data_IF_699254645605
#
_entry.id   IF_699254645605
#
_cell.length_a   1.000
_cell.length_b   1.000
_cell.length_c   1.000
_cell.angle_alpha   90.00
_cell.angle_beta   90.00
_cell.angle_gamma   90.00
#
_symmetry.space_group_name_H-M   'P 1'
#
loop_
_entity.id
_entity.type
_entity.pdbx_description
1 polymer ?
#
# COMPACT_ATOMS: atom_id res chain seq x y z
N UNK A 1 -4.35 -8.73 4.55
CA UNK A 1 -3.14 -9.98 4.69
C UNK A 1 -2.28 -8.55 4.98
N UNK A 2 -1.70 -8.35 6.18
CA UNK A 2 -0.45 -7.17 6.40
C UNK A 2 0.53 -8.05 6.03
N UNK A 3 1.46 -7.16 5.83
CA UNK A 3 3.11 -7.23 5.46
C UNK A 3 3.80 -7.42 6.81
N UNK A 4 3.97 -8.18 7.86
CA UNK A 4 5.36 -8.37 8.61
C UNK A 4 6.43 -7.89 8.92
N UNK A 5 7.31 -7.12 9.61
CA UNK A 5 8.35 -7.48 9.64
C UNK A 5 9.57 -8.35 9.48
N UNK A 6 8.93 -9.26 10.08
CA UNK A 6 9.18 -10.86 9.80
C UNK A 6 9.67 -11.32 8.40
N UNK A 7 8.86 -10.87 7.46
CA UNK A 7 8.57 -11.29 6.37
C UNK A 7 9.54 -10.39 5.35
N UNK A 8 9.33 -9.19 5.79
CA UNK A 8 10.32 -8.27 5.02
C UNK A 8 10.75 -7.12 5.53
N UNK A 9 12.15 -7.06 5.67
CA UNK A 9 13.10 -6.16 6.44
C UNK A 9 12.97 -4.41 5.97
N UNK A 10 12.57 -4.26 4.70
CA UNK A 10 12.44 -2.89 4.40
C UNK A 10 10.63 -2.24 3.77
N UNK A 11 10.42 -1.45 4.13
CA UNK A 11 9.04 -1.33 3.98
C UNK A 11 8.85 -1.07 2.63
N UNK A 12 10.12 -0.49 1.28
CA UNK A 12 9.93 0.00 0.54
C UNK A 12 9.46 -1.88 -0.35
N UNK A 13 10.10 -2.88 0.39
CA UNK A 13 9.62 -4.21 -0.04
C UNK A 13 7.80 -4.53 0.34
N UNK A 14 7.61 -3.94 1.53
CA UNK A 14 6.51 -4.48 1.62
C UNK A 14 5.58 -3.31 0.82
N UNK A 15 6.02 -2.37 0.17
CA UNK A 15 4.69 -1.53 -0.36
C UNK A 15 5.13 -2.34 -2.10
N UNK A 16 6.04 -2.64 -2.54
CA UNK A 16 6.34 -3.33 -3.57
C UNK A 16 5.41 -4.31 -3.67
N UNK A 17 5.11 -5.11 -2.92
CA UNK A 17 4.43 -6.35 -2.40
C UNK A 17 3.15 -5.65 -2.59
N UNK A 18 2.35 -5.35 -1.93
CA UNK A 18 1.06 -4.62 -2.25
C UNK A 18 0.45 -4.30 -3.52
N UNK A 19 1.69 -3.32 -3.83
CA UNK A 19 1.14 -2.87 -5.33
C UNK A 19 1.23 -4.15 -6.41
N UNK A 20 1.65 -5.17 -6.17
CA UNK A 20 1.47 -6.47 -7.18
C UNK A 20 0.24 -7.32 -6.94
N UNK A 21 -0.66 -6.56 -5.47
CA UNK A 21 -1.89 -7.02 -5.57
C UNK A 21 -3.11 -6.11 -5.99
N UNK A 22 -2.54 -5.31 -6.02
CA UNK A 22 -3.40 -4.22 -6.73
C UNK A 22 -4.09 -4.12 -8.26
N UNK A 23 -5.05 -4.23 -8.07
CA UNK A 23 -6.42 -3.87 -9.37
C UNK A 23 -7.32 -2.99 -9.52
N UNK A 24 -7.75 -2.62 -11.26
CA UNK A 24 -8.46 -1.72 -11.52
C UNK A 24 -8.17 -0.31 -11.20
N UNK A 25 -9.28 0.25 -10.58
CA UNK A 25 -8.95 1.57 -10.04
C UNK A 25 -7.48 2.02 -8.82
N UNK A 26 -7.63 0.96 -8.32
CA UNK A 26 -5.78 1.07 -7.31
C UNK A 26 -4.88 0.73 -8.23
N UNK A 27 -4.78 0.35 -8.91
CA UNK A 27 -3.51 -0.04 -9.76
C UNK A 27 -3.28 1.57 -10.65
N UNK A 28 -4.03 2.08 -11.39
CA UNK A 28 -4.12 3.08 -11.99
C UNK A 28 -3.79 4.52 -10.81
N UNK A 29 -4.57 4.41 -9.72
CA UNK A 29 -4.22 5.13 -8.53
C UNK A 29 -2.64 5.33 -8.00
N UNK A 30 -1.95 4.05 -8.11
CA UNK A 30 -0.79 3.89 -7.87
C UNK A 30 0.08 4.64 -8.87
N UNK A 31 0.32 4.55 -10.42
CA UNK A 31 1.20 4.37 -11.14
C UNK A 31 1.51 5.98 -11.02
N UNK A 32 1.14 7.16 -10.99
CA UNK A 32 1.81 8.80 -10.66
C UNK A 32 3.18 7.93 -9.68
N UNK A 33 2.73 7.87 -8.79
CA UNK A 33 3.64 7.86 -7.77
C UNK A 33 5.02 7.01 -7.79
N UNK A 34 4.52 5.78 -9.19
CA UNK A 34 5.66 4.84 -8.94
C UNK A 34 6.76 6.00 -10.26
N UNK A 35 5.34 6.14 -11.20
CA UNK A 35 6.03 7.35 -11.75
C UNK A 35 7.22 8.78 -11.78
N UNK A 36 7.06 9.12 -10.28
CA UNK A 36 7.36 10.31 -9.67
C UNK A 36 8.62 9.93 -8.85
N UNK A 37 9.09 8.42 -8.21
CA UNK A 37 9.57 7.56 -7.30
C UNK A 37 9.57 8.32 -6.00
N UNK A 38 7.78 8.45 -5.85
CA UNK A 38 7.35 9.33 -4.03
C UNK A 38 8.14 8.63 -3.19
N UNK A 39 8.26 8.90 -2.11
CA UNK A 39 8.52 8.91 -0.98
C UNK A 39 7.48 8.01 -0.29
N UNK A 40 6.41 7.89 -0.61
CA UNK A 40 5.04 6.69 -0.13
C UNK A 40 5.45 5.61 -0.08
N UNK A 41 6.04 5.42 -1.95
CA UNK A 41 6.42 3.62 -1.81
C UNK A 41 7.70 3.40 -1.44
N UNK A 42 8.07 3.73 -0.47
CA UNK A 42 9.44 3.96 0.88
C UNK A 42 8.66 3.73 2.37
N UNK A 43 7.36 4.16 2.60
CA UNK A 43 6.76 4.37 3.96
C UNK A 43 5.69 3.24 3.78
N UNK A 44 5.20 2.57 4.37
CA UNK A 44 4.13 1.38 4.45
C UNK A 44 3.20 1.66 5.37
N UNK A 45 3.11 2.39 6.15
CA UNK A 45 2.11 2.82 6.92
C UNK A 45 1.52 4.10 6.50
N UNK A 46 2.42 5.07 5.86
CA UNK A 46 1.80 5.79 5.15
C UNK A 46 1.26 5.65 3.86
N UNK A 47 1.98 4.60 2.75
CA UNK A 47 0.72 4.31 1.59
C UNK A 47 -0.16 3.42 2.04
N UNK A 48 -0.54 2.48 3.23
CA UNK A 48 -1.48 2.25 4.33
C UNK A 48 -2.12 2.98 4.25
N UNK A 49 -2.13 4.00 5.06
CA UNK A 49 -3.17 4.77 5.40
C UNK A 49 -3.69 5.74 4.13
N UNK A 50 -3.00 5.77 3.21
CA UNK A 50 -3.38 6.65 2.24
C UNK A 50 -4.59 5.55 1.45
N UNK A 51 -4.47 4.37 0.84
CA UNK A 51 -5.28 3.73 0.09
C UNK A 51 -6.19 3.66 1.10
N UNK A 52 -6.16 3.21 2.38
CA UNK A 52 -7.40 3.39 3.05
C UNK A 52 -8.65 4.53 3.06
N UNK A 53 -7.41 5.62 3.07
CA UNK A 53 -8.67 7.28 3.31
C UNK A 53 -9.25 7.52 1.67
N UNK A 54 -8.27 6.89 0.26
CA UNK A 54 -8.77 7.36 -0.75
C UNK A 54 -9.70 5.72 -1.09
N UNK A 55 -9.83 4.50 -0.86
CA UNK A 55 -10.85 3.30 -1.25
C UNK A 55 -11.34 2.93 -0.47
N UNK A 56 -11.27 4.06 1.42
CA UNK A 56 -12.30 3.14 2.10
C UNK A 56 -12.53 2.07 2.45
N UNK A 57 -11.49 1.46 2.63
CA UNK A 57 -11.86 0.40 3.62
C UNK A 57 -13.05 0.14 4.52
N UNK A 58 -13.68 0.06 4.74
CA UNK A 58 -14.73 -0.64 5.75
C UNK A 58 -14.12 -1.30 6.49
N UNK A 59 -14.05 -0.33 7.69
CA UNK A 59 -13.76 -0.83 9.42
C UNK A 59 -14.53 -2.42 9.49
N UNK A 60 -14.24 -3.43 9.12
CA UNK A 60 -15.01 -5.11 9.69
C UNK A 60 -14.73 -4.63 10.87
N UNK A 61 -15.62 -3.54 11.17
CA UNK A 61 -16.52 -3.67 13.25
C UNK A 61 -16.92 -5.45 13.24
N UNK A 62 -15.81 -5.61 14.61
CA UNK A 62 -16.28 -6.55 15.22
C UNK A 62 -15.53 -8.37 14.80
N UNK A 63 -14.35 -8.56 15.00
CA UNK A 63 -13.69 -9.95 15.47
C UNK A 63 -13.54 -9.84 16.84
#
# INVERSE_FOLDING_TARGET
MFVDDKTFSRDALKVTFLITYLMGLALEWVIPYIKKDSLLLSDYWGFLAKIKWVFGWEEDEDF
#
